data_IF_577219232557
#
_entry.id   IF_577219232557
#
_cell.length_a   1.000
_cell.length_b   1.000
_cell.length_c   1.000
_cell.angle_alpha   90.00
_cell.angle_beta   90.00
_cell.angle_gamma   90.00
#
_symmetry.space_group_name_H-M   'P 1'
#
loop_
_entity.id
_entity.type
_entity.pdbx_description
1 polymer ?
#
# COMPACT_ATOMS: atom_id res chain seq x y z
N UNK A 1 -1.17 -23.13 -1.24
CA UNK A 1 -1.94 -23.06 -0.29
C UNK A 1 -3.23 -22.96 -0.64
N UNK A 2 -4.40 -23.50 -0.12
CA UNK A 2 -5.64 -23.30 -0.49
C UNK A 2 -6.10 -23.13 1.20
N UNK A 3 -7.47 -22.05 1.42
CA UNK A 3 -7.89 -21.68 1.96
C UNK A 3 -9.03 -21.15 2.45
N UNK A 4 -9.93 -21.75 2.67
CA UNK A 4 -11.79 -20.91 2.74
C UNK A 4 -11.77 -20.36 3.50
N UNK A 5 -11.98 -18.54 3.28
CA UNK A 5 -12.61 -17.97 4.44
C UNK A 5 -13.97 -17.34 4.15
N UNK A 6 -14.12 -17.02 5.68
CA UNK A 6 -15.19 -15.80 5.55
C UNK A 6 -15.09 -14.55 6.46
N UNK A 7 -15.72 -13.59 5.94
CA UNK A 7 -16.12 -12.29 7.18
C UNK A 7 -17.44 -12.04 7.13
N UNK A 8 -17.63 -12.22 8.54
CA UNK A 8 -18.97 -11.39 8.82
C UNK A 8 -18.93 -9.53 8.31
N UNK A 9 -20.05 -8.98 8.24
CA UNK A 9 -20.20 -7.84 8.46
C UNK A 9 -19.28 -7.22 9.48
N UNK A 10 -18.92 -6.35 9.69
CA UNK A 10 -18.22 -5.73 11.20
C UNK A 10 -19.96 -4.28 11.55
N UNK A 11 -19.49 -4.28 12.84
CA UNK A 11 -20.72 -3.24 13.21
C UNK A 11 -20.54 -1.67 12.68
N UNK A 12 -20.05 -1.34 12.30
CA UNK A 12 -19.29 -0.10 11.02
C UNK A 12 -20.04 -0.18 9.67
N UNK A 13 -19.67 -1.91 9.16
CA UNK A 13 -20.46 -1.87 7.99
C UNK A 13 -21.81 -1.63 8.13
N UNK A 14 -22.45 -2.46 8.92
CA UNK A 14 -23.94 -2.49 9.31
C UNK A 14 -24.59 -1.28 9.89
N UNK A 15 -23.60 -0.43 10.90
CA UNK A 15 -24.41 0.71 11.34
C UNK A 15 -24.18 2.18 11.38
N UNK A 16 -23.12 2.20 10.78
CA UNK A 16 -22.39 3.51 10.49
C UNK A 16 -23.20 4.44 9.91
N UNK A 17 -23.38 5.38 10.75
CA UNK A 17 -24.74 6.35 10.34
C UNK A 17 -24.31 7.01 8.88
N UNK A 18 -25.61 6.71 8.23
CA UNK A 18 -25.83 7.22 6.61
C UNK A 18 -24.86 6.31 5.47
N UNK A 19 -24.21 5.38 5.90
CA UNK A 19 -23.51 4.76 5.12
C UNK A 19 -23.69 2.92 5.81
N UNK A 20 -23.83 2.83 6.57
CA UNK A 20 -24.10 1.01 7.11
C UNK A 20 -25.23 0.66 6.54
N UNK A 21 -25.45 -0.68 6.52
CA UNK A 21 -26.32 -1.20 6.01
C UNK A 21 -26.46 -2.79 6.58
N UNK A 22 -27.77 -2.81 7.28
CA UNK A 22 -28.02 -3.71 7.81
C UNK A 22 -28.61 -5.25 7.40
N UNK A 23 -28.56 -5.09 5.75
CA UNK A 23 -28.79 -6.37 5.15
C UNK A 23 -27.93 -6.67 4.16
N UNK A 24 -26.55 -6.42 5.34
CA UNK A 24 -25.49 -7.13 4.36
C UNK A 24 -25.26 -8.70 5.09
N UNK A 25 -24.46 -9.68 4.01
CA UNK A 25 -24.30 -10.82 3.99
C UNK A 25 -23.01 -11.20 4.41
N UNK A 26 -22.94 -12.56 5.16
CA UNK A 26 -21.16 -12.75 5.29
C UNK A 26 -20.49 -12.71 3.94
N UNK A 27 -19.30 -12.29 3.66
CA UNK A 27 -18.42 -12.48 2.52
C UNK A 27 -17.46 -14.07 2.53
N UNK A 28 -17.69 -14.48 1.96
CA UNK A 28 -17.02 -15.91 1.49
C UNK A 28 -15.76 -15.71 0.57
N UNK A 29 -14.69 -16.19 0.76
CA UNK A 29 -13.39 -16.61 0.03
C UNK A 29 -13.10 -17.37 -0.27
N UNK A 30 -12.79 -18.26 -1.40
CA UNK A 30 -12.11 -19.20 -1.60
C UNK A 30 -10.31 -18.94 -2.21
N UNK A 31 -9.65 -19.16 -1.87
CA UNK A 31 -8.11 -18.08 -1.82
C UNK A 31 -7.33 -19.70 -2.38
N UNK A 32 -6.48 -19.25 -3.32
CA UNK A 32 -5.27 -20.07 -3.45
C UNK A 32 -4.10 -19.16 -3.87
N UNK A 33 -3.14 -19.56 -3.02
CA UNK A 33 -2.05 -19.16 -2.42
C UNK A 33 -0.45 -19.43 -2.83
N UNK A 34 0.35 -19.07 -3.64
CA UNK A 34 2.11 -19.61 -4.07
C UNK A 34 2.98 -18.46 -3.61
N UNK A 35 3.73 -18.55 -2.79
CA UNK A 35 4.93 -17.97 -2.35
C UNK A 35 6.46 -18.45 -2.57
N UNK A 36 7.09 -17.67 -3.07
CA UNK A 36 8.42 -18.00 -3.13
C UNK A 36 9.87 -17.00 -2.26
N UNK A 37 10.26 -17.52 -1.79
CA UNK A 37 11.23 -16.50 -0.89
C UNK A 37 12.78 -17.21 -1.37
N UNK A 38 13.77 -16.31 -2.03
CA UNK A 38 14.95 -16.30 -2.53
C UNK A 38 15.64 -15.06 -1.30
N UNK A 39 16.82 -16.18 -0.57
CA UNK A 39 17.68 -15.07 0.46
C UNK A 39 19.09 -15.99 -0.51
N UNK A 40 19.93 -14.56 -0.17
CA UNK A 40 21.43 -14.70 -0.64
C UNK A 40 22.35 -13.51 -0.11
N UNK A 41 23.24 -13.91 0.56
CA UNK A 41 24.21 -12.87 1.13
C UNK A 41 25.38 -13.38 -0.12
N UNK A 42 25.63 -12.96 -1.13
CA UNK A 42 26.87 -12.66 -1.93
C UNK A 42 28.30 -12.12 -1.65
N UNK A 43 28.90 -12.18 -0.61
CA UNK A 43 29.94 -12.11 0.21
C UNK A 43 30.76 -10.76 -1.02
N UNK A 44 31.13 -9.75 0.09
CA UNK A 44 31.74 -8.09 -0.30
C UNK A 44 30.57 -7.31 -0.83
N UNK A 45 30.08 -7.14 -1.24
CA UNK A 45 29.06 -6.18 -1.61
C UNK A 45 27.58 -5.74 -1.38
N UNK A 46 27.15 -6.81 -1.07
CA UNK A 46 25.91 -6.95 -0.30
C UNK A 46 25.59 -7.81 0.60
N UNK A 47 25.61 -7.41 1.82
CA UNK A 47 25.17 -7.93 2.64
C UNK A 47 24.52 -9.32 3.44
N UNK A 48 23.45 -9.05 2.24
CA UNK A 48 21.93 -9.70 2.60
C UNK A 48 21.18 -9.10 1.45
N UNK A 49 20.48 -10.34 0.38
CA UNK A 49 19.22 -9.68 -0.81
C UNK A 49 18.18 -11.20 -0.09
N UNK A 50 17.20 -10.17 0.19
CA UNK A 50 15.80 -11.23 -0.27
C UNK A 50 14.73 -10.73 -1.17
N UNK A 51 14.73 -11.13 -1.72
CA UNK A 51 13.26 -11.74 -2.60
C UNK A 51 12.57 -12.31 -2.58
N UNK A 52 11.19 -11.63 -2.13
CA UNK A 52 9.64 -12.66 -2.12
C UNK A 52 8.93 -12.30 -3.38
N UNK A 53 8.25 -13.37 -3.44
CA UNK A 53 7.65 -13.29 -4.89
C UNK A 53 6.27 -14.19 -3.84
N UNK A 54 4.96 -13.71 -4.31
CA UNK A 54 3.65 -14.13 -3.88
C UNK A 54 2.28 -13.99 -4.91
N UNK A 55 2.06 -14.88 -5.66
CA UNK A 55 1.11 -15.26 -6.75
C UNK A 55 -0.27 -15.40 -5.69
N UNK A 56 -1.63 -15.35 -6.20
CA UNK A 56 -2.50 -15.92 -5.65
C UNK A 56 -3.57 -15.25 -6.51
N UNK A 57 -4.75 -15.88 -6.25
CA UNK A 57 -5.95 -16.18 -7.39
C UNK A 57 -7.71 -16.57 -5.92
N UNK A 58 -8.48 -15.43 -5.95
CA UNK A 58 -9.13 -15.66 -5.19
C UNK A 58 -10.69 -15.31 -5.92
N UNK A 59 -11.23 -16.42 -5.21
CA UNK A 59 -12.58 -15.94 -5.81
C UNK A 59 -13.52 -15.32 -4.69
N UNK A 60 -14.22 -14.20 -4.15
CA UNK A 60 -15.03 -13.75 -2.96
C UNK A 60 -16.94 -13.72 -3.68
N UNK A 61 -17.38 -14.22 -2.88
CA UNK A 61 -19.02 -13.90 -3.34
C UNK A 61 -19.37 -12.77 -2.00
N UNK A 62 -20.10 -12.14 -2.39
CA UNK A 62 -20.72 -10.87 -1.26
C UNK A 62 -19.94 -10.40 -0.74
N UNK A 63 -18.85 -9.58 -1.84
CA UNK A 63 -17.71 -8.68 -0.94
C UNK A 63 -18.48 -7.68 -0.40
N UNK A 64 -18.10 -7.40 0.50
CA UNK A 64 -18.17 -6.21 1.50
C UNK A 64 -17.62 -5.29 0.87
N UNK A 65 -18.30 -3.84 0.58
CA UNK A 65 -17.40 -2.68 -0.13
C UNK A 65 -17.99 -1.46 0.27
N UNK A 66 -17.27 -0.44 0.15
CA UNK A 66 -17.61 0.75 0.66
C UNK A 66 -18.13 1.64 -0.82
N UNK A 67 -19.32 1.59 -1.46
CA UNK A 67 -19.52 1.84 -2.79
C UNK A 67 -20.19 3.22 -2.74
N UNK A 68 -19.80 4.32 -3.29
CA UNK A 68 -19.99 5.71 -3.66
C UNK A 68 -20.79 6.21 -4.44
N UNK A 69 -22.03 6.34 -3.67
CA UNK A 69 -23.56 6.96 -4.63
C UNK A 69 -23.61 8.14 -5.04
N UNK A 70 -23.99 8.91 -5.68
CA UNK A 70 -24.29 10.34 -5.96
C UNK A 70 -24.12 11.17 -4.99
N UNK A 71 -24.42 11.10 -3.31
CA UNK A 71 -24.06 11.67 -2.55
C UNK A 71 -23.53 11.17 -1.23
N UNK A 72 -23.76 10.02 -1.04
CA UNK A 72 -23.08 9.18 0.23
C UNK A 72 -22.87 7.69 -0.14
N UNK A 73 -21.67 7.04 0.46
CA UNK A 73 -21.38 6.34 0.61
C UNK A 73 -22.00 5.22 0.97
N UNK A 74 -22.12 4.00 0.76
CA UNK A 74 -22.76 2.99 1.01
C UNK A 74 -22.10 1.62 1.28
N UNK A 75 -22.50 0.69 2.09
CA UNK A 75 -21.95 -0.41 2.22
C UNK A 75 -22.85 -1.14 1.67
N UNK A 76 -22.48 -1.99 0.56
CA UNK A 76 -23.10 -3.48 -0.16
C UNK A 76 -22.11 -4.60 -0.57
N UNK A 77 -23.19 -5.03 -0.48
CA UNK A 77 -22.26 -6.52 -1.07
C UNK A 77 -22.52 -6.57 -2.49
N UNK A 78 -21.07 -6.75 -3.29
CA UNK A 78 -20.60 -6.99 -4.79
C UNK A 78 -20.94 -8.57 -4.64
N UNK A 79 -21.61 -9.07 -6.13
CA UNK A 79 -22.10 -10.32 -6.05
C UNK A 79 -20.66 -11.17 -5.82
N UNK A 80 -19.96 -11.37 -7.21
CA UNK A 80 -18.81 -12.26 -6.93
C UNK A 80 -17.81 -11.50 -8.00
N UNK A 81 -16.36 -11.32 -6.79
CA UNK A 81 -15.61 -11.08 -7.15
C UNK A 81 -14.11 -11.98 -7.43
N UNK A 82 -13.66 -11.38 -8.60
CA UNK A 82 -12.74 -12.69 -9.14
C UNK A 82 -11.79 -11.62 -9.01
N UNK A 83 -10.34 -11.81 -7.94
CA UNK A 83 -9.02 -11.33 -7.98
C UNK A 83 -8.12 -12.32 -8.38
N UNK A 84 -7.04 -11.89 -9.08
CA UNK A 84 -5.65 -12.68 -9.48
C UNK A 84 -4.34 -11.25 -9.44
N UNK A 85 -3.44 -11.83 -8.92
CA UNK A 85 -2.28 -10.77 -8.53
C UNK A 85 -1.38 -11.47 -8.54
N UNK A 86 -0.33 -10.62 -7.96
CA UNK A 86 0.73 -10.90 -6.98
C UNK A 86 1.49 -9.88 -7.03
N UNK A 87 2.07 -10.07 -5.90
CA UNK A 87 2.95 -9.40 -4.74
C UNK A 87 4.59 -9.56 -4.82
N UNK A 88 5.75 -8.89 -5.23
CA UNK A 88 7.11 -8.89 -4.81
C UNK A 88 7.56 -7.90 -4.30
N UNK A 89 8.54 -8.03 -3.20
CA UNK A 89 9.36 -7.68 -2.14
C UNK A 89 10.60 -7.81 -2.11
N UNK A 90 11.03 -6.65 -2.51
CA UNK A 90 12.57 -6.77 -2.39
C UNK A 90 13.47 -5.99 -1.49
N UNK A 91 14.32 -6.68 -0.25
CA UNK A 91 15.06 -5.89 0.13
C UNK A 91 16.64 -6.14 0.11
N UNK A 92 17.31 -5.34 0.21
CA UNK A 92 18.94 -5.04 0.23
C UNK A 92 19.59 -4.54 1.26
N UNK A 93 20.83 -4.70 1.70
CA UNK A 93 21.39 -3.78 2.98
C UNK A 93 22.81 -3.89 2.03
N UNK A 94 23.56 -2.97 1.22
CA UNK A 94 25.16 -2.97 0.71
C UNK A 94 25.92 -1.96 1.54
N UNK A 95 26.68 -2.30 2.49
CA UNK A 95 28.03 -1.92 3.18
C UNK A 95 28.65 -1.10 2.29
N UNK A 96 29.05 0.32 2.21
CA UNK A 96 29.93 0.94 1.42
C UNK A 96 31.50 0.79 1.50
N UNK A 97 31.65 1.25 2.94
CA UNK A 97 33.11 1.69 3.65
C UNK A 97 32.22 1.51 5.07
N UNK A 98 33.32 1.63 5.86
CA UNK A 98 33.48 1.27 7.74
C UNK A 98 32.16 2.51 7.66
N UNK A 99 31.36 1.66 8.57
CA UNK A 99 30.49 2.84 9.10
C UNK A 99 29.22 3.81 7.96
N UNK A 100 29.37 3.01 6.94
CA UNK A 100 28.48 3.65 5.64
C UNK A 100 27.87 2.60 5.21
N UNK A 101 26.19 2.58 5.33
CA UNK A 101 25.52 1.70 4.25
C UNK A 101 24.28 2.04 3.74
N UNK A 102 24.12 1.44 2.47
CA UNK A 102 22.54 1.29 1.98
C UNK A 102 21.60 0.63 1.80
N UNK A 103 20.51 0.72 2.90
CA UNK A 103 19.18 -0.62 2.81
C UNK A 103 17.82 0.28 1.64
N UNK A 104 18.07 -0.26 0.87
CA UNK A 104 16.75 -0.68 -0.46
C UNK A 104 15.40 -1.40 0.02
N UNK A 105 14.59 -1.30 -0.42
CA UNK A 105 13.57 -1.77 -0.35
C UNK A 105 12.94 -1.50 -1.27
N UNK A 106 12.25 -2.20 -1.66
CA UNK A 106 11.10 -2.25 -3.16
C UNK A 106 10.39 -3.04 -2.93
N UNK A 107 8.91 -2.46 -3.36
CA UNK A 107 7.76 -3.72 -3.08
C UNK A 107 6.78 -3.39 -4.25
N UNK A 108 6.10 -3.97 -5.08
CA UNK A 108 5.85 -4.52 -6.02
C UNK A 108 4.50 -5.25 -6.15
N UNK A 109 2.86 -4.30 -6.28
CA UNK A 109 1.64 -5.06 -6.63
C UNK A 109 1.15 -5.15 -8.12
N UNK A 110 0.87 -6.34 -8.45
CA UNK A 110 0.09 -6.73 -9.36
C UNK A 110 -1.35 -6.89 -8.91
N UNK A 111 -2.48 -6.50 -9.31
CA UNK A 111 -3.79 -6.77 -8.67
C UNK A 111 -4.98 -6.63 -9.89
N UNK A 112 -5.67 -7.45 -10.55
CA UNK A 112 -6.68 -7.71 -11.17
C UNK A 112 -8.06 -8.08 -10.13
N UNK A 113 -8.98 -6.96 -9.71
CA UNK A 113 -9.88 -7.80 -9.37
C UNK A 113 -11.02 -7.28 -10.06
N UNK A 114 -12.04 -7.73 -10.80
CA UNK A 114 -13.03 -7.56 -11.39
C UNK A 114 -14.36 -8.63 -10.93
N UNK A 115 -15.39 -7.51 -11.46
CA UNK A 115 -16.70 -8.05 -10.89
C UNK A 115 -16.50 -9.06 -12.10
N UNK A 116 -17.78 -10.09 -11.85
CA UNK A 116 -17.93 -11.79 -12.02
C UNK A 116 -19.49 -12.10 -12.12
N UNK A 117 -20.74 -11.11 -11.11
CA UNK A 117 -21.64 -11.46 -10.69
C UNK A 117 -22.58 -11.61 -11.84
N UNK A 118 -22.43 -10.72 -12.82
CA UNK A 118 -23.68 -11.42 -14.08
C UNK A 118 -22.99 -10.81 -15.61
N UNK A 119 -22.94 -11.82 -16.57
CA UNK A 119 -22.50 -11.32 -17.90
C UNK A 119 -22.94 -10.33 -18.37
N UNK A 120 -24.54 -10.03 -17.77
CA UNK A 120 -25.23 -9.40 -18.37
C UNK A 120 -25.11 -7.81 -18.11
N UNK A 121 -24.83 -7.53 -16.91
CA UNK A 121 -23.59 -6.18 -16.65
C UNK A 121 -22.64 -5.80 -17.16
N UNK A 122 -23.20 -4.31 -17.45
CA UNK A 122 -22.53 -3.59 -18.06
C UNK A 122 -21.16 -3.76 -17.76
N UNK A 123 -20.96 -3.78 -16.37
CA UNK A 123 -19.55 -3.88 -15.54
C UNK A 123 -18.94 -5.34 -15.46
N UNK A 124 -19.74 -5.77 -16.30
CA UNK A 124 -18.75 -7.19 -16.19
C UNK A 124 -17.23 -7.69 -16.59
N UNK A 125 -16.34 -7.99 -15.66
CA UNK A 125 -15.36 -8.11 -16.05
C UNK A 125 -14.66 -6.69 -15.86
N UNK A 126 -15.24 -5.58 -15.56
CA UNK A 126 -14.77 -4.54 -15.21
C UNK A 126 -13.68 -4.63 -13.79
N UNK A 127 -12.79 -3.84 -13.46
CA UNK A 127 -12.38 -3.51 -12.17
C UNK A 127 -13.22 -2.89 -11.28
N UNK A 128 -13.10 -3.44 -10.09
CA UNK A 128 -13.38 -3.58 -8.98
C UNK A 128 -13.16 -1.65 -8.79
N UNK A 129 -14.29 -0.67 -8.33
CA UNK A 129 -13.81 0.56 -7.91
C UNK A 129 -12.50 0.86 -6.91
N UNK A 130 -11.75 1.63 -7.08
CA UNK A 130 -10.49 2.01 -6.14
C UNK A 130 -9.30 1.08 -6.33
N UNK A 131 -9.76 0.31 -6.87
CA UNK A 131 -8.38 -1.01 -7.43
C UNK A 131 -8.00 -0.62 -7.95
N UNK A 132 -6.32 -0.41 -7.82
CA UNK A 132 -5.24 -0.01 -9.06
C UNK A 132 -5.34 -1.64 -9.56
N UNK A 133 -4.56 -1.76 -10.94
CA UNK A 133 -3.71 -2.67 -11.79
C UNK A 133 -2.50 -2.88 -10.70
N UNK A 134 -1.90 -1.59 -10.49
CA UNK A 134 -0.59 -1.26 -10.50
C UNK A 134 -0.42 -0.43 -9.22
N UNK A 135 0.29 -0.95 -8.11
CA UNK A 135 1.15 -0.10 -7.57
C UNK A 135 2.35 -0.54 -6.37
N UNK A 136 2.85 0.02 -6.29
CA UNK A 136 4.34 -0.47 -5.64
C UNK A 136 5.03 1.02 -4.50
N UNK A 137 6.10 0.44 -3.67
CA UNK A 137 7.07 1.52 -3.01
C UNK A 137 8.15 1.24 -2.95
N UNK A 138 9.03 2.12 -3.08
CA UNK A 138 10.57 1.58 -2.60
C UNK A 138 11.03 2.51 -1.19
N UNK A 139 12.04 2.33 -1.17
CA UNK A 139 12.91 2.88 -0.43
C UNK A 139 15.01 2.98 -0.25
N UNK A 140 15.20 4.04 -0.22
CA UNK A 140 16.47 4.02 -0.24
C UNK A 140 17.05 5.03 0.55
N UNK A 141 17.83 3.89 2.02
CA UNK A 141 18.31 4.86 3.61
C UNK A 141 19.83 4.79 3.30
N UNK A 142 20.48 5.71 3.28
CA UNK A 142 21.94 5.97 3.58
C UNK A 142 21.98 6.46 5.01
N UNK A 143 22.52 4.84 5.83
CA UNK A 143 22.99 5.36 7.20
C UNK A 143 24.88 5.85 6.87
N UNK A 144 24.84 6.89 7.83
CA UNK A 144 26.49 7.35 7.66
C UNK A 144 26.48 7.29 9.42
N UNK A 145 27.89 7.65 9.92
CA UNK A 145 28.01 7.50 11.10
C UNK A 145 27.68 9.70 11.70
N UNK A 146 27.16 10.10 10.29
CA UNK A 146 27.00 11.75 11.11
C UNK A 146 25.65 11.90 10.66
N UNK A 147 24.91 11.33 9.71
CA UNK A 147 23.75 11.40 9.44
C UNK A 147 23.01 10.09 8.52
N UNK A 148 22.08 10.29 8.81
CA UNK A 148 21.26 9.30 7.81
C UNK A 148 20.00 9.92 6.92
N UNK A 149 20.31 9.49 5.92
CA UNK A 149 19.14 10.18 4.35
C UNK A 149 18.38 9.23 3.69
N UNK A 150 17.19 9.19 3.83
CA UNK A 150 16.26 8.22 3.23
C UNK A 150 15.77 9.17 1.98
N UNK A 151 15.22 8.10 0.81
CA UNK A 151 14.04 8.39 -0.08
C UNK A 151 13.57 7.86 -0.10
N UNK A 152 12.60 7.87 -0.10
CA UNK A 152 11.19 7.01 -0.29
C UNK A 152 9.89 7.39 -1.54
N UNK A 153 9.46 6.58 -2.29
CA UNK A 153 8.22 7.17 -3.35
C UNK A 153 7.13 5.57 -3.03
N UNK A 154 6.30 6.27 -3.46
CA UNK A 154 4.82 5.79 -3.38
C UNK A 154 4.27 5.70 -4.39
N UNK A 155 4.09 4.70 -5.75
CA UNK A 155 3.49 4.99 -6.75
C UNK A 155 1.80 4.22 -7.01
N UNK A 156 0.75 4.81 -7.49
CA UNK A 156 -0.39 4.11 -7.70
C UNK A 156 -0.94 4.56 -9.02
N UNK A 157 -1.26 2.85 -9.62
CA UNK A 157 -1.54 3.61 -11.07
C UNK A 157 -2.93 3.78 -11.07
N UNK A 158 -3.61 4.27 -12.35
CA UNK A 158 -4.85 4.48 -12.80
C UNK A 158 -5.65 3.53 -11.92
N UNK A 159 -6.92 4.10 -11.69
CA UNK A 159 -8.18 3.13 -11.47
C UNK A 159 -9.81 4.12 -11.96
N UNK A 160 -10.37 3.07 -11.56
CA UNK A 160 -12.27 3.99 -11.54
C UNK A 160 -12.24 4.09 -10.17
N UNK A 161 -13.59 4.81 -10.56
CA UNK A 161 -14.19 5.37 -8.53
C UNK A 161 -15.33 4.63 -9.27
N UNK A 162 -15.67 4.57 -10.35
CA UNK A 162 -17.18 3.99 -10.73
C UNK A 162 -16.82 2.18 -11.01
N UNK A 163 -18.35 1.37 -10.87
CA UNK A 163 -17.87 0.14 -11.17
C UNK A 163 -17.78 -0.05 -12.86
N UNK A 164 -18.59 0.71 -13.59
CA UNK A 164 -17.84 0.91 -14.82
C UNK A 164 -16.45 1.61 -15.74
N UNK A 165 -15.80 0.74 -16.21
CA UNK A 165 -14.49 1.16 -16.18
C UNK A 165 -14.30 2.24 -17.45
N UNK A 166 -15.12 3.30 -17.37
CA UNK A 166 -15.71 4.23 -18.65
C UNK A 166 -14.15 5.32 -18.36
N UNK A 167 -13.40 5.98 -19.39
CA UNK A 167 -12.50 7.09 -19.54
C UNK A 167 -13.02 7.93 -18.92
N UNK A 168 -14.10 8.90 -18.19
CA UNK A 168 -14.61 9.79 -17.48
C UNK A 168 -14.59 9.52 -15.82
N UNK A 169 -14.85 7.87 -15.85
CA UNK A 169 -14.72 7.08 -14.21
C UNK A 169 -13.19 7.12 -13.65
N UNK A 170 -12.10 7.72 -14.61
CA UNK A 170 -10.91 6.91 -14.07
C UNK A 170 -10.03 8.34 -13.50
N UNK A 171 -9.40 8.17 -12.21
CA UNK A 171 -8.53 8.61 -11.24
C UNK A 171 -7.38 8.20 -11.55
N UNK A 172 -6.69 9.19 -11.75
CA UNK A 172 -5.37 9.11 -12.72
C UNK A 172 -4.44 8.81 -11.42
N UNK A 173 -3.43 7.66 -11.81
CA UNK A 173 -2.30 7.16 -11.08
C UNK A 173 -1.53 8.47 -10.46
N UNK A 174 -0.58 8.30 -9.78
CA UNK A 174 0.38 9.04 -9.15
C UNK A 174 1.45 8.36 -8.53
N UNK A 175 2.49 9.36 -8.05
CA UNK A 175 3.89 9.24 -7.35
C UNK A 175 3.92 10.42 -6.52
N UNK A 176 4.16 10.22 -4.96
CA UNK A 176 4.58 10.38 -4.11
C UNK A 176 5.95 10.58 -3.85
N UNK A 177 6.89 11.37 -3.29
CA UNK A 177 8.19 11.15 -3.46
C UNK A 177 8.23 11.87 -1.78
N UNK A 178 9.00 11.07 -1.11
CA UNK A 178 9.36 12.15 0.18
C UNK A 178 11.42 11.90 0.32
N UNK A 179 11.66 12.77 1.00
CA UNK A 179 13.34 12.83 1.33
C UNK A 179 12.98 12.74 3.08
N UNK A 180 13.90 12.51 3.71
CA UNK A 180 14.13 12.28 5.37
C UNK A 180 15.59 12.64 5.19
N UNK A 181 16.16 13.64 6.90
CA UNK A 181 17.14 13.29 7.02
C UNK A 181 17.33 13.08 8.46
N UNK A 182 18.04 12.25 9.01
CA UNK A 182 18.14 12.29 10.54
C UNK A 182 19.06 12.34 11.33
N UNK A 183 19.33 12.14 12.29
CA UNK A 183 20.55 12.21 13.23
C UNK A 183 20.14 11.59 14.62
N UNK A 184 20.97 10.67 15.30
CA UNK A 184 20.98 10.67 16.67
C UNK A 184 22.20 10.93 17.55
N UNK A 185 21.56 11.29 18.39
CA UNK A 185 22.76 11.88 19.36
C UNK A 185 22.73 11.10 20.53
N UNK A 186 23.70 10.69 20.73
CA UNK A 186 24.06 9.47 22.44
C UNK A 186 24.43 10.69 23.26
N UNK A 187 23.80 10.86 24.48
CA UNK A 187 24.13 11.39 25.94
C UNK A 187 24.29 10.63 26.54
N UNK A 188 25.63 10.80 26.93
CA UNK A 188 26.57 9.89 28.13
C UNK A 188 25.42 10.05 29.59
N UNK A 189 24.57 9.09 29.98
CA UNK A 189 23.61 9.48 30.96
C UNK A 189 23.65 8.21 31.51
N UNK A 190 23.94 7.87 32.94
CA UNK A 190 24.16 6.19 33.57
C UNK A 190 22.91 5.79 32.94
N UNK A 191 21.70 6.44 32.61
CA UNK A 191 20.45 5.48 31.94
C UNK A 191 20.74 5.43 30.14
N UNK A 192 21.35 5.72 29.66
CA UNK A 192 21.69 5.34 28.51
C UNK A 192 20.75 6.36 27.12
N UNK A 193 20.24 7.70 27.97
CA UNK A 193 19.73 8.35 26.78
C UNK A 193 19.77 9.04 25.60
N UNK A 194 18.86 8.58 24.29
CA UNK A 194 19.22 9.06 22.76
C UNK A 194 18.37 9.86 22.54
N UNK A 195 18.30 10.93 21.79
CA UNK A 195 17.81 11.64 20.76
C UNK A 195 18.07 11.62 19.65
N UNK A 196 17.04 11.47 18.64
CA UNK A 196 16.82 11.08 17.42
C UNK A 196 15.99 12.59 16.93
N UNK A 197 16.84 13.02 16.10
CA UNK A 197 15.98 14.38 15.09
C UNK A 197 15.60 14.40 13.74
N UNK A 198 14.49 14.31 13.44
CA UNK A 198 14.35 13.86 11.83
C UNK A 198 13.42 14.99 11.39
N UNK A 199 14.16 15.67 10.00
CA UNK A 199 13.39 16.51 9.35
C UNK A 199 12.77 15.62 7.79
N UNK A 200 11.66 16.21 7.14
CA UNK A 200 11.05 15.79 6.43
C UNK A 200 10.78 16.35 5.50
N UNK A 201 11.08 16.31 3.93
CA UNK A 201 10.06 16.69 2.80
C UNK A 201 9.20 15.81 2.42
N UNK A 202 7.71 16.05 2.15
CA UNK A 202 6.65 14.84 2.41
C UNK A 202 6.30 15.24 1.17
N UNK A 203 6.09 15.18 -0.29
CA UNK A 203 5.72 15.21 -1.24
C UNK A 203 6.12 16.36 -2.05
N UNK A 204 7.88 16.08 -2.06
CA UNK A 204 8.63 17.18 -2.50
C UNK A 204 9.11 17.87 -3.87
N UNK A 205 8.28 17.05 -4.70
CA UNK A 205 7.64 17.14 -6.44
C UNK A 205 6.43 17.78 -6.38
N UNK A 206 5.91 18.32 -5.51
CA UNK A 206 4.39 18.86 -5.00
C UNK A 206 3.41 18.16 -6.15
N UNK A 207 3.62 16.22 -6.56
CA UNK A 207 2.53 16.62 -6.54
C UNK A 207 0.58 16.25 -6.57
N UNK A 208 0.29 17.05 -7.40
CA UNK A 208 -1.25 16.86 -7.68
C UNK A 208 -1.63 15.95 -7.54
N UNK A 209 -2.86 15.36 -6.75
CA UNK A 209 -3.07 13.79 -6.88
C UNK A 209 -4.97 13.65 -5.84
N UNK A 210 -5.41 12.53 -6.67
CA UNK A 210 -6.65 12.46 -5.52
C UNK A 210 -6.21 10.81 -5.04
N UNK A 211 -6.38 10.67 -4.10
CA UNK A 211 -6.65 9.57 -3.35
C UNK A 211 -8.26 8.77 -3.65
N UNK A 212 -8.92 9.68 -3.43
CA UNK A 212 -10.79 9.96 -3.62
C UNK A 212 -10.85 10.86 -4.63
N UNK A 213 -11.77 10.47 -5.44
CA UNK A 213 -12.00 11.15 -6.11
C UNK A 213 -12.60 12.46 -6.20
N UNK A 214 -12.06 13.56 -6.86
CA UNK A 214 -12.95 15.29 -5.92
C UNK A 214 -12.43 15.33 -4.44
N UNK A 215 -10.87 14.81 -3.93
CA UNK A 215 -10.39 15.01 -2.68
C UNK A 215 -8.70 15.06 -2.98
N UNK A 216 -8.65 16.37 -3.51
CA UNK A 216 -7.37 16.30 -3.63
C UNK A 216 -6.55 16.11 -2.36
N UNK A 217 -5.11 15.76 -2.42
CA UNK A 217 -4.80 15.18 -1.08
C UNK A 217 -3.30 16.65 -0.97
N UNK A 218 -2.73 16.43 0.23
CA UNK A 218 -1.87 17.97 0.64
C UNK A 218 -1.05 17.89 -0.61
N UNK A 219 0.25 18.95 -0.94
CA UNK A 219 1.22 19.48 -1.87
C UNK A 219 2.26 18.70 -1.10
N UNK A 220 3.50 19.54 -1.84
CA UNK A 220 4.27 19.89 -0.63
C UNK A 220 4.42 20.14 0.90
N UNK A 221 5.39 19.33 1.50
CA UNK A 221 4.56 19.25 3.00
C UNK A 221 6.35 19.30 3.65
N UNK A 222 6.49 20.17 5.09
CA UNK A 222 7.64 19.57 6.16
C UNK A 222 7.34 19.35 7.21
N UNK A 223 8.44 18.73 7.83
CA UNK A 223 8.01 17.41 9.34
C UNK A 223 9.53 17.57 9.96
N UNK A 224 9.18 17.78 11.25
CA UNK A 224 10.18 18.02 11.82
C UNK A 224 9.66 16.94 13.28
N UNK A 225 10.79 15.74 13.47
CA UNK A 225 9.94 14.90 14.79
C UNK A 225 11.31 14.86 15.50
N UNK A 226 11.04 15.08 16.93
CA UNK A 226 12.11 14.95 17.88
C UNK A 226 11.80 13.74 18.62
N UNK A 227 12.67 12.51 18.74
CA UNK A 227 12.46 11.50 19.59
C UNK A 227 13.52 11.10 20.90
N UNK A 228 13.20 10.97 22.01
CA UNK A 228 13.94 10.86 23.42
C UNK A 228 13.81 9.28 23.47
N UNK A 229 14.97 8.44 24.04
CA UNK A 229 14.48 7.36 24.51
C UNK A 229 15.42 6.98 25.47
N UNK A 230 15.26 6.77 26.41
CA UNK A 230 15.67 7.09 28.33
C UNK A 230 16.16 5.11 28.28
#
# INVERSE_FOLDING_TARGET
>A
LYKKTFRVPTFNDLYYLRIGNTGLRPELADEYNIGLTWTAAPARLIDQITLTWDGYYNEVRDKIVAFPSTYVWRMVNFGRVRIFGFDVALTAGVPLTHGVRVDLQANYTYQRATDVTSPEAKNYRDQIPYTPLHSGSGSAALRTPWIDAAYTVVAVGDRYYMSQNLPENRVNGYAEHTIALSRTFHIHHPDGCRIRVQAECVNWMDTQYDIIKYYPMPGRSLRATVAVTL
#
